data_IF_170209972113
#
_entry.id   IF_170209972113
#
_cell.length_a   1.000
_cell.length_b   1.000
_cell.length_c   1.000
_cell.angle_alpha   90.00
_cell.angle_beta   90.00
_cell.angle_gamma   90.00
#
_symmetry.space_group_name_H-M   'P 1'
#
loop_
_entity.id
_entity.type
_entity.pdbx_description
1 polymer ?
#
# COMPACT_ATOMS: atom_id res chain seq x y z
N UNK A 1 19.00 -11.40 18.67
CA UNK A 1 17.46 -12.59 18.33
C UNK A 1 16.26 -11.16 19.54
N UNK A 2 16.20 -9.79 18.64
CA UNK A 2 15.07 -9.01 19.36
C UNK A 2 14.06 -9.02 18.25
N UNK A 3 12.77 -9.96 19.52
CA UNK A 3 11.32 -10.73 18.58
C UNK A 3 10.77 -9.56 18.27
N UNK A 4 10.05 -9.57 17.15
CA UNK A 4 8.69 -8.21 16.99
C UNK A 4 7.86 -8.13 17.84
N UNK A 5 7.58 -7.50 18.83
CA UNK A 5 6.81 -7.01 19.79
C UNK A 5 6.43 -5.89 19.10
N UNK A 6 6.77 -5.36 18.42
CA UNK A 6 6.47 -3.61 17.45
C UNK A 6 4.97 -3.89 17.08
N UNK A 7 4.51 -5.62 16.22
CA UNK A 7 3.40 -5.34 15.31
C UNK A 7 1.88 -5.39 16.35
N UNK A 8 1.87 -5.79 17.66
CA UNK A 8 1.28 -5.65 18.72
C UNK A 8 0.64 -4.28 18.73
N UNK A 9 1.65 -3.14 19.14
CA UNK A 9 1.36 -1.82 19.43
C UNK A 9 0.63 -1.10 18.73
N UNK A 10 0.82 -1.46 16.88
CA UNK A 10 0.15 -0.28 16.01
C UNK A 10 -1.81 -0.46 16.14
N UNK A 11 -1.76 -1.85 16.16
CA UNK A 11 -3.61 -2.44 16.98
C UNK A 11 -4.02 -1.49 17.89
N UNK A 12 -3.23 -0.62 18.98
CA UNK A 12 -3.90 -0.13 20.24
C UNK A 12 -3.75 1.37 20.32
N UNK A 13 -3.44 1.84 18.67
CA UNK A 13 -3.54 3.05 18.06
C UNK A 13 -4.84 3.51 17.28
N UNK A 14 -5.92 2.70 17.33
CA UNK A 14 -7.06 2.98 17.01
C UNK A 14 -7.80 4.74 17.09
N UNK A 15 -7.73 5.39 16.32
CA UNK A 15 -8.46 6.99 16.78
C UNK A 15 -9.72 6.24 17.17
N UNK A 16 -9.76 6.94 18.70
CA UNK A 16 -11.43 6.87 18.86
C UNK A 16 -12.31 7.82 18.09
N UNK A 17 -12.36 8.08 16.74
CA UNK A 17 -13.20 8.96 16.46
C UNK A 17 -13.96 8.35 15.33
N UNK A 18 -14.84 8.89 14.96
CA UNK A 18 -15.80 8.44 13.68
C UNK A 18 -15.16 8.18 12.39
N UNK A 19 -14.14 7.72 12.37
CA UNK A 19 -13.62 7.33 10.98
C UNK A 19 -13.92 5.66 10.93
N UNK A 20 -14.84 5.29 10.11
CA UNK A 20 -15.63 4.18 9.93
C UNK A 20 -14.09 3.28 9.13
N UNK A 21 -13.25 2.13 9.60
CA UNK A 21 -12.29 1.50 8.88
C UNK A 21 -13.19 0.56 7.62
N UNK A 22 -12.72 1.17 6.20
CA UNK A 22 -13.29 0.22 5.54
C UNK A 22 -12.32 -0.67 5.02
N UNK A 23 -11.28 -1.08 5.58
CA UNK A 23 -10.58 -2.21 5.28
C UNK A 23 -9.36 -2.33 5.56
N UNK A 24 -8.80 -3.83 5.92
CA UNK A 24 -7.65 -3.69 6.09
C UNK A 24 -6.82 -4.84 5.57
N UNK A 25 -5.87 -4.25 4.61
CA UNK A 25 -5.09 -5.39 3.51
C UNK A 25 -3.77 -5.66 4.05
N UNK A 26 -3.80 -6.63 3.67
CA UNK A 26 -2.45 -7.82 3.96
C UNK A 26 -1.90 -8.35 3.40
N UNK A 27 -0.65 -8.45 2.90
CA UNK A 27 -0.09 -9.13 2.38
C UNK A 27 1.48 -9.83 2.10
N UNK A 28 1.35 -10.97 1.68
CA UNK A 28 2.83 -11.66 2.33
C UNK A 28 3.56 -12.02 0.85
N UNK A 29 4.49 -11.70 0.96
CA UNK A 29 5.72 -12.68 -0.22
C UNK A 29 6.93 -13.64 0.94
N UNK A 30 7.95 -14.13 -0.18
CA UNK A 30 8.72 -14.79 0.50
C UNK A 30 10.18 -14.15 1.52
N UNK A 31 9.96 -12.87 1.38
CA UNK A 31 10.72 -12.07 1.88
C UNK A 31 9.99 -11.21 2.80
N UNK A 32 8.85 -10.59 2.01
CA UNK A 32 8.21 -9.11 3.12
C UNK A 32 6.96 -9.78 3.32
N UNK A 33 6.51 -9.00 4.30
CA UNK A 33 5.24 -8.74 5.07
C UNK A 33 4.49 -7.52 4.84
N UNK A 34 3.37 -7.00 4.94
CA UNK A 34 2.72 -5.98 4.76
C UNK A 34 1.35 -5.87 5.34
N UNK A 35 1.52 -5.03 5.84
CA UNK A 35 -0.04 -4.31 6.25
C UNK A 35 -0.36 -3.30 6.31
N UNK A 36 -1.65 -3.09 5.69
CA UNK A 36 -2.38 -1.54 5.50
C UNK A 36 -3.90 -1.22 6.00
N UNK A 37 -3.82 -0.40 6.92
CA UNK A 37 -5.52 0.15 7.33
C UNK A 37 -5.97 1.20 6.39
N UNK A 38 -7.24 0.56 5.86
CA UNK A 38 -8.15 1.88 5.16
C UNK A 38 -9.25 2.23 5.51
N UNK A 39 -9.43 3.55 5.56
CA UNK A 39 -10.27 4.56 6.02
C UNK A 39 -11.10 5.40 5.51
N UNK A 40 -11.68 6.56 5.65
CA UNK A 40 -12.58 7.67 5.01
C UNK A 40 -12.10 8.79 5.81
N UNK A 41 -11.79 9.80 5.42
CA UNK A 41 -11.44 10.87 6.45
C UNK A 41 -11.78 12.40 5.42
N UNK A 42 -12.82 12.99 6.04
CA UNK A 42 -13.30 14.07 5.27
C UNK A 42 -13.97 14.17 3.47
N UNK A 43 -13.98 12.94 3.22
CA UNK A 43 -14.81 12.57 1.94
C UNK A 43 -13.25 12.00 0.62
N UNK A 44 -12.15 11.60 1.34
CA UNK A 44 -11.08 11.08 0.81
C UNK A 44 -10.67 9.69 1.42
N UNK A 45 -10.45 8.93 0.90
CA UNK A 45 -9.60 7.46 1.06
C UNK A 45 -8.17 7.64 1.51
N UNK A 46 -7.99 7.55 3.04
CA UNK A 46 -7.19 7.44 3.58
C UNK A 46 -6.35 6.28 4.05
N UNK A 47 -5.54 6.21 3.72
CA UNK A 47 -4.62 4.41 4.31
C UNK A 47 -3.30 4.58 5.13
N UNK A 48 -3.15 3.50 5.83
CA UNK A 48 -1.93 3.94 6.86
C UNK A 48 -1.52 2.29 6.84
N UNK A 49 -0.03 2.28 6.33
CA UNK A 49 0.73 1.17 5.55
C UNK A 49 2.35 0.85 6.39
N UNK A 50 2.60 -0.64 6.79
CA UNK A 50 3.93 -0.75 7.13
C UNK A 50 4.28 -2.26 6.53
N UNK A 51 5.37 -1.95 5.64
CA UNK A 51 6.07 -2.91 5.27
C UNK A 51 7.46 -3.57 5.83
N UNK A 52 7.49 -4.44 5.80
CA UNK A 52 8.85 -5.31 6.53
C UNK A 52 9.58 -5.90 5.81
N UNK A 53 10.46 -6.34 5.74
CA UNK A 53 11.26 -7.36 4.78
C UNK A 53 12.57 -8.17 6.03
N UNK A 54 12.58 -9.49 5.25
CA UNK A 54 13.67 -10.13 5.89
C UNK A 54 15.25 -9.70 6.22
N UNK A 55 15.49 -8.68 5.21
CA UNK A 55 16.87 -7.86 4.72
C UNK A 55 16.66 -7.13 6.55
N UNK A 56 15.65 -6.70 6.79
CA UNK A 56 15.56 -5.46 8.04
C UNK A 56 15.27 -4.07 8.23
N UNK A 57 15.14 -4.19 6.41
CA UNK A 57 14.48 -2.90 5.66
C UNK A 57 12.58 -2.81 6.19
N UNK A 58 12.62 -1.47 6.42
CA UNK A 58 10.67 -0.91 6.55
C UNK A 58 10.87 -0.11 5.59
N UNK A 59 9.54 -0.07 5.57
CA UNK A 59 8.51 1.36 5.25
C UNK A 59 6.91 1.58 5.66
N UNK A 60 7.31 2.51 6.56
CA UNK A 60 5.90 3.37 7.29
C UNK A 60 5.47 3.94 6.13
N UNK A 61 3.87 4.01 5.86
CA UNK A 61 3.46 4.72 5.01
C UNK A 61 1.79 5.49 5.57
N UNK A 62 1.91 6.57 4.93
CA UNK A 62 0.34 7.14 5.34
C UNK A 62 -0.01 7.53 3.68
N UNK A 63 -1.43 7.51 3.00
CA UNK A 63 -1.68 7.89 1.65
C UNK A 63 -3.46 8.49 1.81
N UNK A 64 -3.58 9.44 0.93
CA UNK A 64 -4.98 10.32 0.49
C UNK A 64 -4.68 10.28 -0.95
N UNK A 65 -6.12 9.46 -1.10
CA UNK A 65 -6.78 9.63 -2.61
C UNK A 65 -7.87 10.28 -2.56
N UNK A 66 -8.56 10.55 -3.59
CA UNK A 66 -9.67 11.48 -4.04
C UNK A 66 -10.12 10.50 -4.70
N UNK A 67 -11.51 9.48 -4.78
CA UNK A 67 -11.68 8.09 -5.12
C UNK A 67 -12.75 8.61 -6.04
N UNK A 68 -12.60 8.75 -7.58
CA UNK A 68 -14.05 8.46 -8.39
C UNK A 68 -14.39 6.58 -8.84
N UNK A 69 -15.99 6.58 -8.92
CA UNK A 69 -16.87 5.27 -8.91
C UNK A 69 -17.29 5.58 -10.00
N UNK A 70 -17.06 4.10 -11.30
CA UNK A 70 -18.04 4.55 -11.88
C UNK A 70 -18.96 2.81 -12.71
N UNK A 71 -19.58 3.08 -12.34
CA UNK A 71 -20.90 1.73 -12.38
C UNK A 71 -21.29 1.66 -13.82
N UNK A 72 -21.05 1.06 -14.70
CA UNK A 72 -22.14 0.68 -15.95
C UNK A 72 -22.51 -0.48 -16.22
N UNK A 73 -23.14 -1.06 -17.61
CA UNK A 73 -23.83 -2.07 -17.45
C UNK A 73 -23.25 -3.39 -17.58
N UNK A 74 -22.15 -2.75 -17.54
CA UNK A 74 -20.51 -3.79 -18.21
C UNK A 74 -20.20 -4.40 -16.81
N UNK A 75 -19.38 -2.97 -15.90
CA UNK A 75 -18.42 -3.08 -14.81
C UNK A 75 -18.43 -2.35 -13.98
N UNK A 76 -17.37 -2.00 -12.94
CA UNK A 76 -17.65 -1.26 -12.22
C UNK A 76 -15.72 -1.09 -11.94
N UNK A 77 -15.22 -0.07 -12.44
CA UNK A 77 -14.21 1.07 -11.90
C UNK A 77 -14.00 1.61 -10.80
N UNK A 78 -13.30 1.78 -10.36
CA UNK A 78 -12.89 2.50 -9.14
C UNK A 78 -11.38 3.14 -9.42
N UNK A 79 -11.16 4.24 -8.79
CA UNK A 79 -9.80 4.91 -9.07
C UNK A 79 -9.38 6.12 -8.22
N UNK A 80 -8.54 6.02 -7.75
CA UNK A 80 -8.11 7.52 -6.91
C UNK A 80 -6.94 8.14 -7.05
N UNK A 81 -6.53 8.85 -7.30
CA UNK A 81 -5.20 10.00 -7.71
C UNK A 81 -5.22 11.11 -5.90
N UNK A 82 -3.80 10.82 -5.77
CA UNK A 82 -3.36 11.74 -4.49
C UNK A 82 -1.69 11.33 -4.10
N UNK A 83 -1.31 11.68 -2.62
CA UNK A 83 -0.31 11.79 -2.15
C UNK A 83 -0.12 10.57 -1.58
N UNK A 84 0.76 10.02 -1.56
CA UNK A 84 1.33 9.11 -0.21
C UNK A 84 2.73 10.05 0.71
N UNK A 85 2.73 9.74 2.09
CA UNK A 85 4.13 10.00 2.68
C UNK A 85 4.79 8.71 3.09
N UNK A 86 6.15 8.70 3.20
CA UNK A 86 7.36 7.97 3.26
C UNK A 86 8.02 7.91 4.56
N UNK A 87 8.25 7.10 5.42
CA UNK A 87 8.97 6.76 6.39
C UNK A 87 9.72 5.89 6.29
N UNK A 88 11.01 5.52 6.07
CA UNK A 88 11.48 4.19 5.57
C UNK A 88 12.97 4.19 6.50
N UNK A 89 13.31 2.75 6.52
CA UNK A 89 14.91 2.76 7.35
C UNK A 89 15.25 1.25 6.13
N UNK A 90 15.97 1.97 4.95
CA UNK A 90 16.49 1.36 3.80
C UNK A 90 18.52 1.08 4.15
N UNK A 91 18.49 -0.25 4.12
CA UNK A 91 19.96 -0.28 4.27
C UNK A 91 20.89 0.30 5.31
N UNK A 92 19.94 0.52 6.47
CA UNK A 92 20.23 1.41 7.96
C UNK A 92 20.53 3.18 7.48
N UNK A 93 19.78 2.93 6.25
CA UNK A 93 19.74 4.77 6.17
C UNK A 93 18.27 5.13 6.21
N UNK A 94 18.10 6.33 6.88
CA UNK A 94 16.28 6.91 7.43
C UNK A 94 16.06 7.29 6.29
N UNK A 95 15.07 6.95 5.50
CA UNK A 95 14.67 8.01 4.54
C UNK A 95 13.10 8.34 4.41
N UNK A 96 12.94 9.96 4.42
CA UNK A 96 11.56 10.32 4.07
C UNK A 96 11.40 10.81 3.09
N UNK A 97 9.86 10.51 2.31
CA UNK A 97 9.69 11.32 1.28
C UNK A 97 7.79 11.33 0.95
N UNK A 98 7.64 12.05 -0.15
CA UNK A 98 6.44 12.32 -0.49
C UNK A 98 5.76 12.08 -1.84
N UNK A 99 4.83 10.77 -2.29
CA UNK A 99 5.36 10.54 -3.48
C UNK A 99 3.68 10.75 -4.04
N UNK A 100 3.55 11.39 -5.01
CA UNK A 100 2.13 11.42 -6.06
C UNK A 100 2.07 10.48 -6.64
N UNK A 101 0.58 9.66 -6.98
CA UNK A 101 0.49 8.78 -7.53
C UNK A 101 -1.00 8.46 -7.18
N UNK A 102 -1.13 7.01 -7.67
CA UNK A 102 -2.70 6.57 -7.28
C UNK A 102 -2.62 5.37 -7.79
N UNK A 103 -4.31 4.99 -7.89
CA UNK A 103 -4.49 3.15 -7.38
C UNK A 103 -6.01 3.14 -8.92
N UNK A 104 -6.10 2.13 -9.49
CA UNK A 104 -7.21 1.33 -9.84
C UNK A 104 -7.41 0.33 -9.71
N UNK A 105 -9.02 0.08 -9.61
CA UNK A 105 -9.49 -1.50 -9.66
C UNK A 105 -10.66 -1.51 -10.79
N UNK A 106 -10.19 -2.78 -11.38
CA UNK A 106 -11.46 -3.31 -12.35
C UNK A 106 -12.02 -4.32 -12.24
N UNK A 107 -13.82 -4.54 -12.02
CA UNK A 107 -14.60 -5.48 -12.34
C UNK A 107 -15.76 -5.51 -12.58
N UNK A 108 -15.28 -6.91 -13.71
CA UNK A 108 -16.21 -7.22 -14.93
C UNK A 108 -17.62 -7.71 -14.30
N UNK A 109 -18.67 -7.27 -15.13
CA UNK A 109 -19.98 -7.46 -14.28
C UNK A 109 -20.61 -8.56 -13.68
N UNK A 110 -20.76 -8.95 -12.97
CA UNK A 110 -21.26 -10.08 -12.48
C UNK A 110 -20.31 -11.07 -12.14
N UNK A 111 -18.51 -10.82 -12.21
CA UNK A 111 -17.57 -11.26 -11.97
C UNK A 111 -17.22 -11.53 -10.75
N UNK A 112 -16.63 -12.22 -9.43
CA UNK A 112 -15.66 -12.17 -8.46
C UNK A 112 -14.74 -11.62 -8.43
N UNK A 113 -13.99 -11.84 -9.66
CA UNK A 113 -12.56 -11.21 -10.17
C UNK A 113 -12.58 -10.32 -10.08
N UNK A 114 -11.63 -9.28 -10.19
CA UNK A 114 -11.21 -8.29 -10.28
C UNK A 114 -9.47 -7.85 -10.55
N UNK A 115 -9.34 -7.02 -11.10
CA UNK A 115 -7.57 -6.49 -11.32
C UNK A 115 -8.12 -5.45 -11.34
N UNK A 116 -6.50 -4.78 -10.58
CA UNK A 116 -6.15 -3.71 -9.74
C UNK A 116 -4.38 -3.72 -10.07
N UNK A 117 -4.03 -2.28 -10.01
CA UNK A 117 -2.58 -1.60 -10.03
C UNK A 117 -2.59 -0.14 -9.20
N UNK A 118 -1.68 -0.13 -8.98
CA UNK A 118 -1.15 1.44 -8.67
C UNK A 118 0.48 1.56 -9.23
N UNK A 119 0.73 2.86 -8.88
CA UNK A 119 1.84 3.36 -8.93
C UNK A 119 2.55 4.80 -7.79
N UNK A 120 3.29 4.93 -7.55
CA UNK A 120 3.50 6.33 -6.67
C UNK A 120 4.82 6.56 -6.92
N UNK A 121 5.13 7.90 -7.20
CA UNK A 121 6.88 8.15 -7.60
C UNK A 121 6.92 9.81 -6.59
N UNK A 122 7.88 9.62 -5.90
CA UNK A 122 8.31 10.69 -5.01
C UNK A 122 10.09 11.07 -5.70
N UNK A 123 9.82 12.21 -6.03
CA UNK A 123 11.00 12.81 -6.75
C UNK A 123 12.36 13.25 -5.45
N UNK A 124 13.35 13.54 -5.87
CA UNK A 124 14.28 13.79 -5.42
C UNK A 124 13.94 15.54 -4.17
N UNK A 125 13.17 15.98 -4.87
CA UNK A 125 12.64 17.38 -4.44
C UNK A 125 11.67 17.12 -3.17
N UNK A 126 11.30 16.39 -2.99
CA UNK A 126 10.49 15.86 -1.72
C UNK A 126 10.62 14.54 -1.15
N UNK A 127 12.14 14.26 -1.40
CA UNK A 127 12.81 12.81 -0.17
C UNK A 127 13.83 13.49 0.49
N UNK A 128 14.01 12.93 1.40
CA UNK A 128 15.08 12.97 2.21
C UNK A 128 16.04 11.95 1.92
N UNK A 129 17.61 12.04 2.40
CA UNK A 129 18.27 10.82 2.37
C UNK A 129 18.17 10.05 0.87
N UNK A 130 17.27 10.12 -0.25
CA UNK A 130 17.01 9.76 -0.99
C UNK A 130 16.78 10.08 -2.38
N UNK A 131 17.62 9.87 -3.87
CA UNK A 131 16.86 10.63 -4.98
C UNK A 131 15.37 10.53 -5.43
N UNK A 132 15.05 9.57 -5.46
CA UNK A 132 13.56 8.97 -5.83
C UNK A 132 13.35 7.41 -5.17
N UNK A 133 11.49 7.60 -4.73
CA UNK A 133 11.19 6.63 -4.44
C UNK A 133 10.04 6.34 -5.86
N UNK A 134 10.00 4.83 -6.06
CA UNK A 134 9.24 4.23 -6.86
C UNK A 134 8.56 2.84 -6.35
N UNK A 135 7.22 2.97 -6.36
CA UNK A 135 6.44 2.18 -5.76
C UNK A 135 5.37 1.62 -7.25
N UNK A 136 5.46 0.67 -7.42
CA UNK A 136 4.01 0.14 -8.32
C UNK A 136 3.83 -1.37 -8.03
N UNK A 137 2.52 -1.57 -8.26
CA UNK A 137 2.29 -3.19 -8.65
C UNK A 137 0.73 -3.03 -9.15
N UNK A 138 0.37 -4.12 -9.39
CA UNK A 138 -0.32 -4.86 -10.31
C UNK A 138 -1.22 -6.06 -9.48
N UNK A 139 -2.64 -6.45 -9.17
CA UNK A 139 -3.07 -7.52 -8.62
C UNK A 139 -4.26 -8.07 -9.52
N UNK A 140 -4.70 -8.94 -9.41
CA UNK A 140 -5.46 -10.16 -9.64
C UNK A 140 -6.82 -10.30 -8.10
N UNK A 141 -7.96 -9.94 -7.90
CA UNK A 141 -8.25 -10.10 -6.98
C UNK A 141 -9.49 -11.34 -6.82
N UNK A 142 -9.83 -12.36 -5.84
CA UNK A 142 -10.94 -12.74 -6.05
C UNK A 142 -11.81 -12.37 -4.52
N UNK A 143 -12.85 -12.36 -4.91
CA UNK A 143 -13.71 -11.33 -4.05
C UNK A 143 -14.83 -13.09 -3.25
N UNK A 144 -14.04 -13.26 -2.58
CA UNK A 144 -14.63 -14.46 -1.65
C UNK A 144 -15.86 -14.02 -0.87
N UNK A 145 -15.98 -13.38 -0.06
CA UNK A 145 -17.48 -12.84 0.58
C UNK A 145 -17.88 -11.34 0.19
N UNK A 146 -18.91 -11.23 0.57
CA UNK A 146 -19.01 -9.54 0.34
C UNK A 146 -17.92 -8.40 1.12
N UNK A 147 -17.48 -9.13 2.24
CA UNK A 147 -16.37 -8.50 3.06
C UNK A 147 -14.93 -9.06 2.95
N UNK A 148 -14.65 -9.78 2.47
CA UNK A 148 -13.66 -10.34 2.30
C UNK A 148 -13.16 -10.82 0.71
N UNK A 149 -11.78 -10.42 0.27
CA UNK A 149 -11.41 -10.88 -1.26
C UNK A 149 -9.75 -11.24 -0.92
N UNK A 150 -9.23 -12.54 -1.45
CA UNK A 150 -8.30 -12.58 -1.71
C UNK A 150 -7.51 -12.66 -3.05
N UNK A 151 -6.06 -12.30 -3.05
CA UNK A 151 -5.10 -11.62 -4.04
C UNK A 151 -4.31 -12.39 -4.59
N UNK A 152 -3.58 -12.12 -5.69
CA UNK A 152 -2.02 -12.22 -6.12
C UNK A 152 -1.52 -11.66 -6.50
N UNK A 153 -0.60 -10.71 -6.64
CA UNK A 153 0.02 -9.88 -7.27
C UNK A 153 1.69 -9.73 -7.84
N UNK A 154 1.77 -8.74 -8.14
CA UNK A 154 3.45 -8.44 -8.54
C UNK A 154 3.47 -6.81 -7.61
N UNK A 155 4.58 -6.64 -6.68
CA UNK A 155 4.89 -5.68 -5.85
C UNK A 155 6.49 -5.22 -6.82
N UNK A 156 6.94 -3.94 -6.91
CA UNK A 156 7.92 -3.30 -7.44
C UNK A 156 8.04 -2.04 -5.92
N UNK A 157 9.51 -2.12 -5.05
CA UNK A 157 9.32 -0.94 -4.36
C UNK A 157 10.95 -0.54 -4.70
N UNK A 158 11.47 0.25 -5.09
CA UNK A 158 13.04 0.98 -5.26
C UNK A 158 13.12 1.95 -4.72
N UNK A 159 14.21 2.51 -3.86
CA UNK A 159 14.35 3.53 -3.18
C UNK A 159 16.47 3.93 -3.72
N UNK A 160 16.36 4.80 -4.65
CA UNK A 160 17.39 5.22 -5.40
C UNK A 160 18.18 6.27 -4.14
N UNK A 161 19.04 6.15 -2.84
CA UNK A 161 19.13 6.56 -2.05
C UNK A 161 20.27 7.60 -2.27
N UNK A 162 21.03 8.67 -1.78
CA UNK A 162 22.07 9.24 -1.70
C UNK A 162 23.23 9.04 -1.36
N UNK A 163 24.89 8.67 -2.23
CA UNK A 163 24.66 9.58 -3.17
C UNK A 163 24.62 8.57 -4.67
N UNK A 164 23.65 7.61 -4.57
CA UNK A 164 23.61 7.20 -6.12
C UNK A 164 23.51 5.10 -5.95
N UNK A 165 23.29 4.80 -4.65
CA UNK A 165 23.00 3.65 -4.58
C UNK A 165 21.28 3.45 -4.57
N UNK A 166 21.27 2.28 -5.90
CA UNK A 166 19.68 1.78 -5.50
C UNK A 166 19.68 0.55 -4.87
N UNK A 167 18.51 0.46 -4.34
CA UNK A 167 18.14 -0.10 -3.27
C UNK A 167 16.40 -0.96 -3.63
N UNK A 168 16.24 -2.05 -3.98
CA UNK A 168 14.87 -2.82 -4.09
C UNK A 168 14.82 -3.52 -2.84
N UNK A 169 13.76 -2.69 -2.03
CA UNK A 169 13.14 -2.94 -0.74
C UNK A 169 12.24 -4.40 -0.95
N UNK A 170 11.33 -4.27 -2.02
CA UNK A 170 10.61 -5.54 -2.49
C UNK A 170 10.24 -5.50 -3.58
N UNK A 171 10.26 -6.66 -4.01
CA UNK A 171 10.11 -6.82 -5.53
C UNK A 171 9.58 -8.53 -5.44
N UNK A 172 7.91 -8.56 -6.43
CA UNK A 172 7.92 -10.69 -6.88
C UNK A 172 6.59 -10.00 -7.02
N UNK A 173 6.30 -11.30 -6.09
CA UNK A 173 4.94 -12.38 -6.16
C UNK A 173 4.45 -12.23 -5.12
N UNK A 174 3.07 -11.38 -4.49
CA UNK A 174 2.74 -11.86 -3.04
C UNK A 174 1.37 -12.36 -3.08
N UNK A 175 0.59 -12.80 -2.16
CA UNK A 175 -0.58 -13.14 -1.86
C UNK A 175 -1.19 -12.52 -0.79
N UNK A 176 -1.96 -11.87 -0.88
CA UNK A 176 -2.84 -10.80 0.51
C UNK A 176 -4.14 -11.25 0.65
N UNK A 177 -4.61 -10.49 1.49
CA UNK A 177 -5.99 -10.37 1.92
C UNK A 177 -6.67 -9.49 1.91
N UNK A 178 -7.61 -8.62 1.62
CA UNK A 178 -8.79 -7.34 1.71
C UNK A 178 -9.86 -8.10 3.13
N UNK A 179 -10.03 -7.34 3.66
CA UNK A 179 -11.35 -7.72 4.80
C UNK A 179 -11.89 -6.10 5.32
N UNK A 180 -12.74 -6.10 4.57
CA UNK A 180 -13.64 -5.20 4.88
C UNK A 180 -14.68 -4.73 5.68
N UNK A 181 -15.10 -3.75 6.51
CA UNK A 181 -16.21 -3.52 7.56
C UNK A 181 -17.10 -2.72 7.70
#
# INVERSE_FOLDING_TARGET
MRKPVFVLFMLMLMPYGSAQAKALDIFLNNNTASVEYLTTLGGADAGFGYLYNTSGDWIAHAAMLVFGREYNSASRVEGGLGGKAYLANIGGTSVTGIGLGGQMTYFPKNSKFGFGGYAYYAPSIVTSNAKNLLEFGARAEFQMMETASAYIGVHHTEVELTPGVTNTVDDGVHFGVNIRF
#
